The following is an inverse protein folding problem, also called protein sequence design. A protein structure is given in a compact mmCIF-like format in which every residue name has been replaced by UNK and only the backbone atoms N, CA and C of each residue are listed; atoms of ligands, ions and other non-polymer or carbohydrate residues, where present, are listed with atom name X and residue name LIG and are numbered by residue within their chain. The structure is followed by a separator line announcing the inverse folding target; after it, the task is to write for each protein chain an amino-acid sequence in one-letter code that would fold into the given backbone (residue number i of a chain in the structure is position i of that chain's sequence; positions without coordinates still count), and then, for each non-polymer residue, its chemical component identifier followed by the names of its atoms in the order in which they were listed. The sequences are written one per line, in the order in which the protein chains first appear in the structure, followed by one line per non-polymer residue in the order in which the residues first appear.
data_IF_006209052125
#
_entry.id   IF_006209052125
#
_cell.length_a   1.000
_cell.length_b   1.000
_cell.length_c   1.000
_cell.angle_alpha   90.00
_cell.angle_beta   90.00
_cell.angle_gamma   90.00
#
_symmetry.space_group_name_H-M   'P 1'
#
loop_
_entity.id
_entity.type
_entity.pdbx_description
1 polymer ?
#
# COMPACT_ATOMS: atom_id res chain seq x y z
N UNK A 1 11.64 -13.05 16.58
CA UNK A 1 11.61 -11.56 16.88
C UNK A 1 12.24 -10.71 15.26
N UNK A 2 13.61 -10.75 15.77
CA UNK A 2 14.34 -9.50 14.65
C UNK A 2 13.62 -10.56 13.05
N UNK A 3 13.90 -11.81 13.25
CA UNK A 3 13.74 -12.51 11.69
C UNK A 3 12.08 -12.07 11.09
N UNK A 4 10.82 -12.10 12.06
CA UNK A 4 9.99 -11.67 11.45
C UNK A 4 9.69 -9.75 11.04
N UNK A 5 10.41 -9.08 11.80
CA UNK A 5 10.97 -8.07 11.46
C UNK A 5 11.07 -7.72 10.07
N UNK A 6 12.43 -8.34 9.34
CA UNK A 6 13.24 -8.08 8.83
C UNK A 6 12.66 -9.27 7.24
N UNK A 7 11.76 -10.11 7.56
CA UNK A 7 11.02 -10.24 7.11
C UNK A 7 9.75 -9.50 6.43
N UNK A 8 9.30 -8.43 7.08
CA UNK A 8 8.37 -7.69 6.34
C UNK A 8 8.60 -6.69 5.85
N UNK A 9 10.43 -6.36 6.36
CA UNK A 9 10.68 -5.08 5.44
C UNK A 9 10.74 -4.90 3.93
N UNK A 10 10.23 -3.89 3.15
CA UNK A 10 9.74 -3.92 1.99
C UNK A 10 10.47 -2.57 1.62
N UNK A 11 10.59 -2.59 0.06
CA UNK A 11 11.15 -1.19 -0.47
C UNK A 11 10.09 -0.38 -0.74
N UNK A 12 10.07 0.73 -1.90
CA UNK A 12 9.13 1.32 -2.17
C UNK A 12 8.26 0.37 -3.27
N UNK A 13 7.25 0.73 -3.27
CA UNK A 13 6.18 0.36 -3.90
C UNK A 13 6.50 1.08 -5.74
N UNK A 14 6.46 0.03 -6.35
CA UNK A 14 6.52 0.51 -8.16
C UNK A 14 5.71 -0.49 -8.45
N UNK A 15 4.57 0.05 -9.51
CA UNK A 15 3.14 -0.61 -10.17
C UNK A 15 2.60 -0.11 -11.56
N UNK A 16 2.42 -0.78 -12.23
CA UNK A 16 2.03 -0.32 -13.43
C UNK A 16 0.55 -1.08 -13.67
N UNK A 17 -0.51 -0.33 -13.68
CA UNK A 17 -1.75 -0.53 -14.05
C UNK A 17 -1.95 -0.68 -15.55
N UNK A 18 -1.37 0.64 -16.38
CA UNK A 18 -2.27 0.40 -17.31
C UNK A 18 -0.36 1.21 -17.94
N UNK A 19 -0.17 0.13 -19.43
CA UNK A 19 1.36 0.55 -19.92
C UNK A 19 1.12 1.92 -20.84
N UNK A 20 -0.37 2.65 -21.47
CA UNK A 20 -0.07 3.87 -22.29
C UNK A 20 -1.31 4.19 -21.76
N UNK A 21 -1.56 5.75 -20.84
CA UNK A 21 -2.77 6.63 -21.18
C UNK A 21 -2.19 7.56 -21.93
N UNK A 22 -3.35 8.11 -22.78
CA UNK A 22 -3.47 9.16 -23.38
C UNK A 22 -4.38 10.53 -22.97
N UNK A 23 -4.46 11.78 -23.39
CA UNK A 23 -5.42 12.21 -23.01
C UNK A 23 -5.57 13.13 -24.10
N UNK A 24 -7.02 13.33 -24.21
CA UNK A 24 -7.78 14.37 -25.40
C UNK A 24 -7.71 15.66 -25.35
N UNK A 25 -6.70 16.04 -25.28
CA UNK A 25 -7.00 17.80 -24.59
C UNK A 25 -6.11 18.22 -26.13
N UNK A 26 -6.36 19.84 -25.80
CA UNK A 26 -5.99 20.50 -27.08
C UNK A 26 -4.56 21.32 -26.77
N UNK A 27 -3.49 20.99 -26.28
CA UNK A 27 -2.33 21.03 -25.67
C UNK A 27 -1.54 19.85 -26.37
N UNK A 28 -1.86 18.85 -26.77
CA UNK A 28 -1.45 17.62 -27.90
C UNK A 28 -2.02 17.75 -28.97
N UNK A 29 -1.87 18.53 -29.66
CA UNK A 29 -2.65 19.14 -31.22
C UNK A 29 -2.18 17.66 -32.25
N UNK A 30 -1.16 16.77 -32.11
CA UNK A 30 -1.15 15.78 -32.87
C UNK A 30 -2.09 14.43 -33.06
N UNK A 31 -2.94 14.55 -31.46
CA UNK A 31 -3.77 13.32 -30.95
C UNK A 31 -5.18 14.04 -30.74
N UNK A 32 -5.15 15.06 -30.70
CA UNK A 32 -7.22 15.79 -29.86
C UNK A 32 -7.87 15.84 -31.44
N UNK A 33 -8.98 14.95 -30.70
CA UNK A 33 -10.15 14.79 -31.29
C UNK A 33 -10.94 15.58 -30.71
N UNK A 34 -11.83 16.91 -31.65
CA UNK A 34 -12.72 17.81 -31.01
C UNK A 34 -14.38 17.02 -30.84
N UNK A 35 -14.64 15.89 -31.23
CA UNK A 35 -15.80 15.00 -31.25
C UNK A 35 -15.57 14.29 -30.16
N UNK A 36 -14.46 13.77 -29.00
CA UNK A 36 -14.25 13.23 -28.40
C UNK A 36 -14.57 13.89 -26.97
N UNK A 37 -14.89 13.72 -25.66
CA UNK A 37 -14.45 13.68 -24.64
C UNK A 37 -13.16 14.63 -23.76
N UNK A 38 -13.17 15.79 -23.65
CA UNK A 38 -11.77 16.30 -23.16
C UNK A 38 -11.34 15.91 -22.20
N UNK A 39 -10.33 15.14 -22.22
CA UNK A 39 -9.47 14.82 -20.89
C UNK A 39 -7.91 15.45 -20.67
N UNK A 40 -7.55 14.93 -19.86
CA UNK A 40 -6.43 15.70 -19.07
C UNK A 40 -5.49 14.19 -17.98
N UNK A 41 -4.50 14.17 -17.82
CA UNK A 41 -3.30 13.75 -17.00
C UNK A 41 -2.59 14.30 -16.13
N UNK A 42 -3.07 14.07 -15.18
CA UNK A 42 -2.52 14.60 -13.54
C UNK A 42 -1.32 13.87 -13.04
N UNK A 43 -0.42 14.45 -12.60
CA UNK A 43 0.75 14.06 -12.07
C UNK A 43 1.34 14.27 -10.41
N UNK A 44 1.56 13.63 -10.10
CA UNK A 44 1.48 13.58 -8.49
C UNK A 44 2.76 13.12 -8.16
N UNK A 45 3.65 13.98 -6.76
CA UNK A 45 4.63 13.85 -6.22
C UNK A 45 4.89 14.49 -5.21
N UNK A 46 5.30 13.50 -4.34
CA UNK A 46 5.36 13.89 -2.80
C UNK A 46 6.92 14.29 -2.43
N UNK A 47 6.70 15.39 -2.34
CA UNK A 47 8.30 15.80 -1.69
C UNK A 47 8.64 15.41 -0.53
N UNK A 48 9.99 14.91 -0.63
CA UNK A 48 10.75 14.49 0.26
C UNK A 48 9.47 13.28 1.74
N UNK A 49 8.92 12.26 0.60
CA UNK A 49 7.91 11.41 1.00
C UNK A 49 8.47 10.27 2.43
N UNK A 50 9.90 9.79 2.18
CA UNK A 50 10.41 9.13 3.70
C UNK A 50 10.47 10.13 5.02
N UNK A 51 10.67 11.43 4.52
CA UNK A 51 10.69 12.26 5.39
C UNK A 51 9.73 12.67 6.32
N UNK A 52 8.32 13.06 5.02
CA UNK A 52 7.13 12.64 5.95
C UNK A 52 6.76 12.42 6.37
N UNK A 53 6.71 10.69 5.93
CA UNK A 53 6.27 9.67 6.96
C UNK A 53 7.21 9.33 8.08
N UNK A 54 8.41 9.56 8.08
CA UNK A 54 8.98 9.66 9.63
C UNK A 54 8.48 11.16 10.55
N UNK A 55 7.55 11.89 10.07
CA UNK A 55 6.70 12.42 11.36
C UNK A 55 5.60 11.64 12.01
N UNK A 56 5.29 10.46 11.71
CA UNK A 56 4.09 9.70 12.35
C UNK A 56 4.73 8.76 13.36
N UNK A 57 4.05 8.08 13.73
CA UNK A 57 3.90 7.08 15.16
C UNK A 57 5.28 6.34 14.49
N UNK A 58 6.58 5.40 14.66
CA UNK A 58 7.20 5.18 14.34
C UNK A 58 7.57 4.02 16.06
N UNK A 59 7.90 2.86 15.67
CA UNK A 59 8.35 1.91 16.67
C UNK A 59 9.65 2.10 17.03
N UNK A 60 10.03 2.39 18.25
CA UNK A 60 11.06 2.51 18.62
C UNK A 60 11.97 1.61 19.66
N UNK A 61 11.35 0.71 20.10
CA UNK A 61 11.59 -0.29 21.45
C UNK A 61 10.60 -0.95 22.17
N UNK A 62 11.07 -1.70 23.21
CA UNK A 62 10.00 -2.34 24.15
C UNK A 62 9.21 -3.35 23.32
N UNK A 63 9.76 -4.38 22.44
CA UNK A 63 9.37 -4.95 21.58
C UNK A 63 8.87 -6.43 22.36
N UNK A 64 7.55 -6.80 22.53
CA UNK A 64 7.87 -8.29 23.17
C UNK A 64 6.67 -8.97 22.83
N UNK A 65 6.50 -10.36 22.90
CA UNK A 65 5.64 -11.21 21.95
C UNK A 65 4.51 -10.62 22.88
N UNK A 66 2.98 -10.87 22.25
CA UNK A 66 1.79 -11.12 22.79
C UNK A 66 1.50 -12.70 23.75
N UNK A 67 1.27 -12.74 24.66
CA UNK A 67 0.44 -14.02 25.01
C UNK A 67 -1.06 -14.22 23.86
N UNK A 68 -1.41 -15.58 24.19
CA UNK A 68 -2.33 -15.80 22.91
C UNK A 68 -3.99 -14.76 23.79
N UNK A 69 -4.18 -14.81 24.60
CA UNK A 69 -5.44 -14.20 25.54
C UNK A 69 -5.28 -12.62 24.61
N UNK A 70 -4.25 -12.34 24.43
CA UNK A 70 -3.61 -10.79 24.59
C UNK A 70 -4.63 -10.49 22.89
N UNK A 71 -3.63 -12.06 22.20
CA UNK A 71 -4.03 -11.88 21.04
C UNK A 71 -5.36 -11.91 20.48
N UNK A 72 -6.28 -12.90 21.25
CA UNK A 72 -7.86 -12.47 21.48
C UNK A 72 -8.33 -11.22 21.29
N UNK A 73 -7.94 -10.26 22.08
CA UNK A 73 -8.33 -8.65 22.31
C UNK A 73 -8.20 -7.82 21.41
N UNK A 74 -7.23 -8.24 20.25
CA UNK A 74 -6.73 -7.66 19.06
C UNK A 74 -7.84 -7.73 18.41
N UNK A 75 -8.27 -6.06 18.07
CA UNK A 75 -9.25 -5.93 16.93
C UNK A 75 -8.68 -5.32 15.85
N UNK A 76 -8.14 -6.07 14.84
CA UNK A 76 -7.55 -5.66 13.68
C UNK A 76 -8.75 -4.63 12.58
N UNK A 77 -9.86 -4.70 12.82
CA UNK A 77 -10.73 -4.24 12.07
C UNK A 77 -10.74 -2.73 12.36
N UNK A 78 -10.92 -2.27 13.79
CA UNK A 78 -11.38 -1.21 14.16
C UNK A 78 -9.90 0.21 14.49
N UNK A 79 -8.99 -1.30 14.58
CA UNK A 79 -7.83 -0.59 15.03
C UNK A 79 -7.19 1.00 14.15
N UNK A 80 -6.82 1.67 15.21
CA UNK A 80 -6.49 2.96 14.27
C UNK A 80 -5.25 3.53 14.15
N UNK A 81 -4.28 2.78 14.92
CA UNK A 81 -3.19 3.00 15.01
C UNK A 81 -2.75 4.43 16.00
N UNK A 82 -3.70 5.05 17.00
CA UNK A 82 -3.43 6.19 17.81
C UNK A 82 -2.76 5.88 18.87
N UNK A 83 -2.73 4.47 19.56
CA UNK A 83 -2.19 3.89 20.60
C UNK A 83 -0.47 4.24 20.66
N UNK A 84 -0.07 4.42 21.56
CA UNK A 84 1.86 4.09 21.71
C UNK A 84 1.97 2.81 21.60
N UNK A 85 1.29 1.68 21.92
CA UNK A 85 1.59 0.33 21.59
C UNK A 85 1.26 -0.09 20.51
N UNK A 86 2.48 -0.16 19.24
CA UNK A 86 1.65 -0.99 17.77
C UNK A 86 1.69 -2.47 17.88
N UNK A 87 1.08 -3.08 17.03
CA UNK A 87 1.29 -4.24 16.50
C UNK A 87 1.70 -4.95 15.53
N UNK A 88 2.54 -6.13 15.34
CA UNK A 88 3.19 -6.52 14.35
C UNK A 88 2.15 -7.71 13.87
N UNK A 89 1.75 -8.28 13.08
CA UNK A 89 0.60 -9.32 13.05
C UNK A 89 1.50 -10.15 12.12
N UNK A 90 2.01 -11.64 11.95
CA UNK A 90 1.96 -12.64 11.10
C UNK A 90 0.48 -13.23 10.72
N UNK A 91 0.05 -13.37 10.01
CA UNK A 91 -1.64 -13.92 9.59
C UNK A 91 -1.65 -14.57 8.59
N UNK A 92 -2.45 -15.75 8.61
CA UNK A 92 -3.00 -16.41 7.17
C UNK A 92 -4.28 -15.44 6.92
N UNK A 93 -3.88 -15.36 5.40
CA UNK A 93 -5.92 -14.34 4.91
C UNK A 93 -6.17 -14.90 3.52
N UNK A 94 -7.02 -15.11 3.91
CA UNK A 94 -8.41 -15.70 2.71
C UNK A 94 -8.25 -14.37 2.08
N UNK A 95 -8.09 -14.94 0.81
CA UNK A 95 -8.21 -14.21 -0.34
C UNK A 95 -9.51 -14.61 -1.56
N UNK A 96 -10.58 -14.01 -1.50
CA UNK A 96 -11.88 -14.99 -2.57
C UNK A 96 -11.38 -14.49 -3.98
N UNK A 97 -11.74 -15.48 -4.81
CA UNK A 97 -11.78 -15.38 -6.01
C UNK A 97 -11.97 -13.79 -6.98
N UNK A 98 -13.22 -13.57 -6.05
CA UNK A 98 -13.74 -12.51 -6.68
C UNK A 98 -12.91 -10.72 -6.29
N UNK A 99 -12.37 -10.90 -5.39
CA UNK A 99 -11.56 -9.94 -4.46
C UNK A 99 -10.28 -9.93 -5.72
N UNK A 100 -9.49 -11.17 -6.18
CA UNK A 100 -8.44 -11.48 -6.52
C UNK A 100 -8.14 -10.78 -8.15
N UNK A 101 -9.91 -11.25 -8.71
CA UNK A 101 -9.65 -10.64 -10.04
C UNK A 101 -9.78 -9.02 -9.82
N UNK A 102 -10.45 -8.53 -8.99
CA UNK A 102 -11.16 -6.91 -8.81
C UNK A 102 -9.60 -6.22 -8.58
N UNK A 103 -8.13 -6.97 -7.95
CA UNK A 103 -7.72 -6.38 -7.48
C UNK A 103 -6.03 -6.57 -8.34
N UNK A 104 -6.04 -7.45 -9.41
CA UNK A 104 -5.35 -7.80 -10.07
C UNK A 104 -3.95 -6.60 -10.54
N UNK A 105 -4.63 -5.52 -10.95
CA UNK A 105 -3.19 -4.57 -11.16
C UNK A 105 -2.83 -4.08 -9.62
N UNK A 106 -3.36 -3.95 -8.51
CA UNK A 106 -2.79 -3.77 -7.06
C UNK A 106 -3.36 -4.62 -5.95
N UNK A 107 -2.69 -5.68 -5.86
CA UNK A 107 -2.73 -6.87 -4.81
C UNK A 107 -3.26 -6.24 -3.52
N UNK A 108 -3.75 -6.48 -2.57
CA UNK A 108 -4.25 -6.08 -1.30
C UNK A 108 -2.97 -6.64 0.12
N UNK A 109 -2.28 -7.52 -0.18
CA UNK A 109 -1.25 -8.07 0.63
C UNK A 109 0.09 -8.96 -0.46
N UNK A 110 0.37 -8.47 -1.49
CA UNK A 110 1.54 -9.00 -1.83
C UNK A 110 2.71 -9.22 -0.86
N UNK A 111 2.84 -10.72 -1.03
CA UNK A 111 4.20 -11.55 -0.63
C UNK A 111 5.68 -11.25 -1.83
N UNK A 112 6.62 -11.13 -0.83
CA UNK A 112 8.14 -11.19 -1.69
C UNK A 112 8.66 -12.50 -1.82
N UNK A 113 8.14 -12.67 -3.02
CA UNK A 113 8.66 -14.00 -3.72
C UNK A 113 10.14 -13.81 -3.65
N UNK A 114 11.28 -14.84 -3.07
CA UNK A 114 12.55 -14.56 -3.45
C UNK A 114 12.90 -15.31 -4.55
N UNK A 115 13.22 -14.36 -5.19
CA UNK A 115 13.67 -15.08 -6.81
C UNK A 115 15.49 -15.81 -6.62
#
# INVERSE_FOLDING_TARGET
MLNLIKEGVRGGTSFCTQKINTANNENNPQGFDPTKERTHLLYFDVVSLYATAMLDKFPQGDYEWLENQELENIDCITYDGADETGYILKVDLGYPETLQDATVDLPLAPEKELS
#
